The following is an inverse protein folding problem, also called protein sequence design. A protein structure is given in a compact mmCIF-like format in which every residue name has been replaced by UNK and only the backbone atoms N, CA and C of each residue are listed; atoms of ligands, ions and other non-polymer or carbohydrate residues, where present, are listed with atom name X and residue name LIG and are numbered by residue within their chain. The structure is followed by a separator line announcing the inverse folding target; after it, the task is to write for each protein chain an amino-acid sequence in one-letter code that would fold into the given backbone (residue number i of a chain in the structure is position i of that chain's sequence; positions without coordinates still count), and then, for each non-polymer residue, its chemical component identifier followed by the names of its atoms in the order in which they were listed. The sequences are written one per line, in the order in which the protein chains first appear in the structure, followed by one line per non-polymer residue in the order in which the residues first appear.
data_IF_633764414934
#
_entry.id   IF_633764414934
#
_cell.length_a   1.000
_cell.length_b   1.000
_cell.length_c   1.000
_cell.angle_alpha   90.00
_cell.angle_beta   90.00
_cell.angle_gamma   90.00
#
_symmetry.space_group_name_H-M   'P 1'
#
loop_
_entity.id
_entity.type
_entity.pdbx_description
1 polymer ?
#
# COMPACT_ATOMS: atom_id res chain seq x y z
N UNK A 1 16.29 -33.72 -69.97
CA UNK A 1 15.11 -33.22 -69.63
C UNK A 1 14.19 -33.23 -68.69
N UNK A 2 13.82 -32.70 -67.49
CA UNK A 2 13.05 -32.98 -66.79
C UNK A 2 12.36 -32.03 -65.58
N UNK A 3 11.44 -31.30 -65.75
CA UNK A 3 10.34 -30.70 -65.02
C UNK A 3 10.49 -29.71 -64.39
N UNK A 4 9.41 -28.60 -64.00
CA UNK A 4 9.74 -27.26 -63.39
C UNK A 4 9.15 -27.70 -62.07
N UNK A 5 9.47 -26.50 -60.96
CA UNK A 5 8.97 -26.16 -60.22
C UNK A 5 7.68 -25.67 -59.52
N UNK A 6 7.67 -25.92 -58.20
CA UNK A 6 6.44 -25.40 -57.42
C UNK A 6 7.40 -25.54 -55.91
N UNK A 7 7.32 -24.05 -55.20
CA UNK A 7 8.07 -24.30 -54.15
C UNK A 7 7.03 -23.92 -52.80
N UNK A 8 7.56 -24.12 -51.65
CA UNK A 8 6.94 -24.63 -50.24
C UNK A 8 6.42 -23.30 -49.53
N UNK A 9 5.22 -23.54 -48.91
CA UNK A 9 4.16 -22.32 -48.77
C UNK A 9 4.85 -21.92 -47.14
N UNK A 10 5.32 -20.53 -47.06
CA UNK A 10 5.75 -19.99 -45.76
C UNK A 10 4.86 -20.02 -45.03
N UNK A 11 4.19 -20.69 -43.50
CA UNK A 11 3.31 -20.37 -42.84
C UNK A 11 4.11 -19.87 -41.74
N UNK A 12 4.54 -18.35 -41.37
CA UNK A 12 4.87 -17.28 -40.39
C UNK A 12 3.73 -17.98 -39.10
N UNK A 13 4.30 -18.68 -38.07
CA UNK A 13 3.98 -17.98 -37.27
C UNK A 13 4.26 -17.33 -35.70
N UNK A 14 3.05 -16.79 -35.94
CA UNK A 14 3.13 -15.35 -35.15
C UNK A 14 3.31 -15.83 -33.37
N UNK A 15 4.33 -15.01 -32.91
CA UNK A 15 5.00 -15.33 -31.15
C UNK A 15 3.75 -14.41 -30.57
N UNK A 16 2.92 -15.21 -29.72
CA UNK A 16 2.39 -14.88 -28.85
C UNK A 16 3.36 -13.90 -27.70
N UNK A 17 3.13 -12.73 -27.75
CA UNK A 17 3.32 -11.82 -26.70
C UNK A 17 2.80 -12.71 -25.53
N UNK A 18 3.93 -13.02 -24.65
CA UNK A 18 3.71 -13.29 -23.55
C UNK A 18 3.63 -12.50 -22.78
N UNK A 19 2.15 -11.44 -22.37
CA UNK A 19 2.45 -10.77 -21.44
C UNK A 19 2.70 -11.30 -19.72
N UNK A 20 3.45 -10.86 -19.38
CA UNK A 20 4.05 -11.03 -18.12
C UNK A 20 2.59 -10.80 -17.27
N UNK A 21 1.88 -11.83 -17.22
CA UNK A 21 0.81 -11.53 -15.86
C UNK A 21 1.70 -12.61 -14.33
N UNK A 22 2.17 -11.26 -13.95
CA UNK A 22 2.57 -11.36 -12.57
C UNK A 22 0.97 -10.95 -12.09
N UNK A 23 0.12 -11.56 -11.91
CA UNK A 23 -1.33 -11.81 -11.59
C UNK A 23 -0.74 -11.75 -9.81
N UNK A 24 -0.10 -11.01 -9.00
CA UNK A 24 -0.21 -10.77 -7.77
C UNK A 24 -1.29 -10.94 -7.40
N UNK A 25 -1.77 -12.50 -7.18
CA UNK A 25 -3.26 -12.68 -6.22
C UNK A 25 -3.47 -11.95 -4.87
N UNK A 26 -4.50 -11.09 -5.22
CA UNK A 26 -4.35 -9.70 -3.70
C UNK A 26 -5.02 -10.78 -3.19
N UNK A 27 -4.18 -10.88 -2.18
CA UNK A 27 -5.24 -10.98 -1.11
C UNK A 27 -6.07 -10.42 -0.69
N UNK A 28 -7.10 -10.97 -0.76
CA UNK A 28 -8.48 -10.31 -0.58
C UNK A 28 -8.97 -10.96 0.52
N UNK A 29 -9.79 -9.74 1.24
CA UNK A 29 -10.17 -9.97 2.48
C UNK A 29 -9.21 -9.65 4.16
N UNK A 30 -7.84 -8.85 3.65
CA UNK A 30 -6.89 -9.18 4.89
C UNK A 30 -7.47 -7.38 5.47
N UNK A 31 -8.60 -6.63 4.67
CA UNK A 31 -8.90 -5.56 5.95
C UNK A 31 -10.43 -5.38 6.00
N UNK A 32 -10.91 -6.68 5.81
CA UNK A 32 -12.95 -6.56 5.84
C UNK A 32 -12.60 -6.18 7.21
N UNK A 33 -12.38 -7.15 8.44
CA UNK A 33 -12.61 -7.17 9.44
C UNK A 33 -12.61 -4.98 9.92
N UNK A 34 -11.33 -5.03 9.81
CA UNK A 34 -11.34 -3.49 10.31
C UNK A 34 -12.01 -2.41 9.63
N UNK A 35 -12.47 -2.57 7.98
CA UNK A 35 -12.99 -2.19 7.67
C UNK A 35 -14.52 -1.75 7.95
N UNK A 36 -14.75 -3.09 8.27
CA UNK A 36 -16.50 -3.32 8.91
C UNK A 36 -16.77 -2.34 9.97
N UNK A 37 -16.20 -2.12 10.89
CA UNK A 37 -16.02 -1.35 12.36
C UNK A 37 -15.59 0.23 11.91
N UNK A 38 -14.90 0.55 10.83
CA UNK A 38 -14.40 1.38 9.96
C UNK A 38 -15.77 2.46 9.88
N UNK A 39 -16.20 1.40 8.63
CA UNK A 39 -17.65 2.03 7.83
C UNK A 39 -18.63 2.23 8.57
N UNK A 40 -18.73 1.73 10.10
CA UNK A 40 -19.81 1.47 11.22
C UNK A 40 -19.37 2.93 11.73
N UNK A 41 -18.25 3.08 12.01
CA UNK A 41 -17.58 4.26 12.60
C UNK A 41 -17.68 5.54 12.12
N UNK A 42 -18.07 6.07 10.62
CA UNK A 42 -18.15 6.80 9.58
C UNK A 42 -20.18 6.48 9.57
N UNK A 43 -20.83 5.89 10.01
CA UNK A 43 -22.31 6.08 10.73
C UNK A 43 -22.90 4.76 9.63
N UNK A 44 -22.35 4.20 8.96
CA UNK A 44 -22.98 2.62 8.40
C UNK A 44 -23.72 1.98 9.07
N UNK A 45 -24.20 0.74 8.84
CA UNK A 45 -24.70 -0.52 9.82
C UNK A 45 -23.47 -1.20 10.33
N UNK A 46 -23.72 -1.55 11.62
CA UNK A 46 -23.05 -2.69 12.23
C UNK A 46 -22.34 -4.03 11.51
N UNK A 47 -23.25 -4.57 10.81
CA UNK A 47 -23.21 -5.67 10.24
C UNK A 47 -23.60 -5.08 8.31
N UNK A 48 -22.34 -4.43 8.11
CA UNK A 48 -22.38 -4.16 6.58
C UNK A 48 -22.61 -5.45 5.53
N UNK A 49 -23.35 -4.82 4.03
CA UNK A 49 -22.96 -5.91 3.16
C UNK A 49 -21.90 -6.47 2.96
N UNK A 50 -21.14 -8.03 2.97
CA UNK A 50 -20.14 -8.10 2.51
C UNK A 50 -19.48 -7.93 1.08
N UNK A 51 -20.53 -7.75 -0.13
CA UNK A 51 -20.24 -6.87 -0.85
C UNK A 51 -19.77 -5.74 -1.17
N UNK A 52 -20.24 -4.91 -0.13
CA UNK A 52 -19.82 -3.54 0.14
C UNK A 52 -18.81 -3.22 0.50
N UNK A 53 -18.21 -4.25 1.62
CA UNK A 53 -16.86 -4.22 2.44
C UNK A 53 -15.84 -4.71 1.22
N UNK A 54 -16.01 -5.84 0.77
CA UNK A 54 -15.19 -6.38 -0.69
C UNK A 54 -14.72 -5.13 -1.51
N UNK A 55 -16.23 -4.70 -1.94
CA UNK A 55 -15.27 -3.30 -2.84
C UNK A 55 -14.62 -2.18 -2.12
N UNK A 56 -15.18 -1.88 -0.91
CA UNK A 56 -14.41 -0.59 -0.04
C UNK A 56 -12.97 -1.02 0.08
N UNK A 57 -12.59 -2.68 -0.06
CA UNK A 57 -11.29 -3.62 0.51
C UNK A 57 -10.55 -2.77 -1.24
N UNK A 58 -11.06 -3.21 -2.07
CA UNK A 58 -10.63 -2.59 -3.16
C UNK A 58 -10.26 -1.48 -3.70
N UNK A 59 -11.21 -0.28 -3.31
CA UNK A 59 -11.10 1.08 -3.82
C UNK A 59 -9.64 1.48 -2.63
N UNK A 60 -9.51 0.77 -1.80
CA UNK A 60 -8.99 1.47 -0.52
C UNK A 60 -7.59 0.95 -0.75
N UNK A 61 -7.36 -0.37 -1.42
CA UNK A 61 -6.30 -0.94 -1.77
C UNK A 61 -5.51 -0.02 -3.03
N UNK A 62 -6.29 0.44 -4.10
CA UNK A 62 -6.34 1.07 -5.24
C UNK A 62 -5.51 2.39 -4.79
N UNK A 63 -6.72 2.97 -3.71
CA UNK A 63 -6.43 4.31 -3.62
C UNK A 63 -4.90 4.64 -2.21
N UNK A 64 -4.56 3.41 -1.86
CA UNK A 64 -3.33 3.33 -1.08
C UNK A 64 -1.77 3.16 -1.92
N UNK A 65 -2.12 2.29 -3.07
CA UNK A 65 -1.39 2.08 -4.07
C UNK A 65 -1.17 3.55 -5.25
N UNK A 66 -1.63 3.82 -5.36
CA UNK A 66 -1.88 5.60 -5.90
C UNK A 66 -0.85 6.52 -5.14
N UNK A 67 -1.40 6.50 -4.09
CA UNK A 67 -0.93 7.59 -2.93
C UNK A 67 0.69 7.27 -2.79
N UNK A 68 1.36 6.17 -2.45
CA UNK A 68 2.29 5.15 -2.86
C UNK A 68 3.66 5.52 -3.94
N UNK A 69 2.71 5.43 -5.24
CA UNK A 69 3.26 5.79 -6.27
C UNK A 69 3.63 7.34 -6.29
N UNK A 70 2.85 8.17 -5.83
CA UNK A 70 2.78 10.06 -5.96
C UNK A 70 3.74 10.20 -4.99
N UNK A 71 3.64 9.86 -3.36
CA UNK A 71 4.79 10.30 -2.51
C UNK A 71 6.16 9.31 -2.96
N UNK A 72 6.40 8.23 -4.02
CA UNK A 72 7.61 7.81 -4.37
C UNK A 72 8.19 8.29 -5.29
N UNK A 73 7.16 9.54 -6.48
CA UNK A 73 7.86 10.25 -7.28
C UNK A 73 8.56 11.66 -6.62
N UNK A 74 7.98 12.24 -5.42
CA UNK A 74 8.52 13.12 -4.88
C UNK A 74 9.99 12.28 -4.07
N UNK A 75 10.14 11.44 -3.17
CA UNK A 75 11.24 10.99 -2.84
C UNK A 75 12.32 10.95 -3.85
N UNK A 76 12.32 10.56 -4.97
CA UNK A 76 12.90 10.02 -6.19
C UNK A 76 14.44 10.58 -6.28
N UNK A 77 14.18 12.65 -5.68
CA UNK A 77 15.01 13.13 -5.71
C UNK A 77 16.69 12.48 -4.73
N UNK A 78 15.52 11.88 -3.57
CA UNK A 78 16.23 12.03 -2.58
C UNK A 78 16.65 10.21 -2.20
N UNK A 79 16.15 9.44 -3.26
CA UNK A 79 16.34 8.00 -2.87
C UNK A 79 15.45 7.04 -1.99
N UNK A 80 14.75 7.97 -1.27
CA UNK A 80 14.42 6.83 -0.11
C UNK A 80 12.99 8.03 0.45
N UNK A 81 12.10 6.72 0.56
CA UNK A 81 10.52 7.08 0.87
C UNK A 81 10.64 7.56 2.44
N UNK A 82 10.00 8.97 2.42
CA UNK A 82 9.77 9.07 3.92
C UNK A 82 8.45 9.50 4.47
N UNK A 83 7.69 9.90 5.39
CA UNK A 83 6.64 10.44 5.93
C UNK A 83 6.27 11.72 5.06
N UNK A 84 7.37 12.76 5.44
CA UNK A 84 7.38 13.75 5.00
C UNK A 84 6.74 14.21 3.35
N UNK A 85 7.17 13.00 2.48
CA UNK A 85 6.95 13.00 0.96
C UNK A 85 4.96 12.73 1.54
N UNK A 86 4.46 12.00 1.72
CA UNK A 86 3.17 11.89 2.20
C UNK A 86 2.24 13.42 2.69
N UNK A 87 2.82 13.86 3.83
CA UNK A 87 2.63 14.92 4.43
C UNK A 87 2.40 16.35 2.89
N UNK A 88 3.81 16.22 2.24
CA UNK A 88 3.35 17.35 0.93
C UNK A 88 2.39 16.77 0.30
N UNK A 89 2.47 15.39 -0.31
CA UNK A 89 0.78 15.11 -0.88
C UNK A 89 -0.47 15.90 -0.11
N UNK A 90 -0.70 15.99 0.78
CA UNK A 90 -2.11 16.67 1.40
C UNK A 90 -1.47 17.61 1.77
N UNK A 91 -0.70 18.18 1.17
CA UNK A 91 -0.33 19.87 2.13
C UNK A 91 -1.31 20.57 1.74
N UNK A 92 -2.31 20.59 0.91
CA UNK A 92 -3.71 21.41 0.56
C UNK A 92 -4.79 21.22 1.36
N UNK A 93 -4.64 20.24 1.65
CA UNK A 93 -6.03 19.24 2.78
C UNK A 93 -5.83 19.60 4.11
N UNK A 94 -5.61 21.15 4.29
CA UNK A 94 -5.41 21.40 5.82
C UNK A 94 -6.02 20.86 7.00
N UNK A 95 -7.12 20.52 6.80
CA UNK A 95 -7.89 19.36 8.11
C UNK A 95 -7.13 18.06 8.41
N UNK A 96 -6.75 17.27 7.01
CA UNK A 96 -6.35 15.99 6.86
C UNK A 96 -4.78 16.14 7.58
N UNK A 97 -4.31 17.46 6.78
CA UNK A 97 -2.82 17.45 6.90
C UNK A 97 -2.03 17.52 8.57
N UNK A 98 -2.79 19.31 9.30
CA UNK A 98 -2.86 19.15 10.90
C UNK A 98 -3.30 17.66 11.45
N UNK A 99 -3.95 17.15 11.17
CA UNK A 99 -4.79 15.74 11.57
C UNK A 99 -3.40 14.75 11.83
N UNK A 100 -2.83 14.70 10.46
CA UNK A 100 -1.83 13.60 10.48
C UNK A 100 -0.76 14.07 11.34
N UNK A 101 0.05 15.50 11.34
CA UNK A 101 0.78 16.09 12.43
C UNK A 101 0.92 15.99 13.70
N UNK A 102 -0.29 15.77 14.31
CA UNK A 102 -0.86 15.59 15.22
C UNK A 102 -0.64 14.56 16.27
N UNK A 103 -1.47 13.31 15.06
CA UNK A 103 -0.89 11.86 15.40
C UNK A 103 0.57 11.63 15.58
N UNK A 104 1.82 12.04 14.23
CA UNK A 104 3.18 11.37 14.41
C UNK A 104 3.21 12.50 15.63
N UNK A 105 3.05 13.57 15.81
CA UNK A 105 3.94 14.44 17.16
C UNK A 105 3.30 13.42 18.50
N UNK A 106 2.15 13.25 18.93
CA UNK A 106 1.48 11.92 19.81
C UNK A 106 1.95 10.39 19.75
N UNK A 107 2.52 10.16 18.46
CA UNK A 107 3.15 9.22 18.51
C UNK A 107 4.77 8.93 18.90
N UNK A 108 5.37 9.84 18.31
CA UNK A 108 6.74 10.31 18.91
C UNK A 108 6.84 10.37 20.55
N UNK A 109 5.82 10.83 21.12
CA UNK A 109 5.76 11.41 22.51
C UNK A 109 5.82 9.94 23.11
N UNK A 110 5.07 8.74 22.63
CA UNK A 110 4.35 7.52 23.25
C UNK A 110 5.77 6.95 23.16
N UNK A 111 6.36 6.54 22.24
CA UNK A 111 7.43 6.40 21.84
C UNK A 111 8.83 6.79 22.96
N UNK A 112 9.00 8.16 23.65
CA UNK A 112 9.73 8.43 24.03
C UNK A 112 8.88 8.16 25.60
N UNK A 113 7.98 8.13 25.96
CA UNK A 113 7.37 7.43 27.09
C UNK A 113 7.96 6.24 27.38
N UNK A 114 7.61 5.47 26.48
CA UNK A 114 7.95 3.62 25.96
C UNK A 114 9.65 3.45 26.58
N UNK A 115 10.43 4.19 26.10
CA UNK A 115 11.48 4.29 26.35
C UNK A 115 12.43 4.40 27.83
N UNK A 116 11.78 4.97 28.15
CA UNK A 116 12.17 6.06 29.78
C UNK A 116 11.52 4.77 30.51
N UNK A 117 10.79 4.12 30.32
CA UNK A 117 10.56 2.31 31.39
C UNK A 117 11.48 1.31 30.98
N UNK A 118 11.99 1.09 28.80
CA UNK A 118 13.27 0.25 28.94
C UNK A 118 14.12 0.57 29.99
N UNK A 119 14.39 1.24 30.13
CA UNK A 119 15.93 1.78 30.84
C UNK A 119 15.39 1.59 32.43
N UNK A 120 15.37 -0.28 33.18
CA UNK A 120 15.51 -0.61 34.77
C UNK A 120 15.11 -1.58 34.69
N UNK A 121 16.23 -2.86 34.03
CA UNK A 121 16.30 -3.97 34.37
C UNK A 121 17.16 -4.78 34.60
N UNK A 122 18.13 -4.59 33.42
CA UNK A 122 19.79 -4.74 33.19
C UNK A 122 20.75 -4.35 34.63
N UNK A 123 20.07 -2.78 34.73
CA UNK A 123 21.26 -1.81 35.38
C UNK A 123 20.82 -2.05 36.87
N UNK A 124 19.10 -2.87 37.00
CA UNK A 124 18.70 -3.34 38.82
C UNK A 124 19.75 -4.30 38.96
N UNK A 125 19.59 -5.24 37.79
CA UNK A 125 20.22 -6.99 38.64
C UNK A 125 22.14 -6.47 38.53
N UNK A 126 22.46 -5.83 38.00
CA UNK A 126 24.16 -5.55 38.23
C UNK A 126 24.47 -4.74 39.29
N UNK A 127 23.38 -4.32 40.06
CA UNK A 127 24.11 -3.19 41.49
C UNK A 127 23.39 -4.44 43.32
N UNK A 128 23.66 -5.78 42.35
CA UNK A 128 23.43 -6.93 44.11
C UNK A 128 25.69 -7.74 43.74
#
# INVERSE_FOLDING_TARGET
MNNPSAGPSSKTKVGSSQSSETSFKRKRGVFQKDLQHMMYGFGDDPNPFPETVALVEDIVVEYVTDMVHKAQDIASKRGKLLTEDFLFLIRKDLPKLNRCTELLSMNEELKQARKAFEVDEEKLASTE
#
